data_IF_992036207887
#
_entry.id   IF_992036207887
#
_cell.length_a   1.000
_cell.length_b   1.000
_cell.length_c   1.000
_cell.angle_alpha   90.00
_cell.angle_beta   90.00
_cell.angle_gamma   90.00
#
_symmetry.space_group_name_H-M   'P 1'
#
loop_
_entity.id
_entity.type
_entity.pdbx_description
1 polymer ?
#
# COMPACT_ATOMS: atom_id res chain seq x y z
N UNK A 1 -1.94 -23.21 18.41
CA UNK A 1 -1.69 -22.18 17.22
C UNK A 1 -1.77 -20.66 17.81
N UNK A 2 -1.04 -20.37 18.54
CA UNK A 2 -0.83 -18.69 18.35
C UNK A 2 -1.38 -18.22 17.67
N UNK A 3 -2.31 -17.75 16.64
CA UNK A 3 -2.70 -16.63 16.36
C UNK A 3 -2.58 -15.08 17.06
N UNK A 4 -0.80 -15.10 15.97
CA UNK A 4 -0.46 -13.56 16.88
C UNK A 4 -1.24 -12.48 15.95
N UNK A 5 -1.92 -11.75 16.70
CA UNK A 5 -3.12 -10.79 15.76
C UNK A 5 -2.52 -10.16 14.59
N UNK A 6 -2.43 -10.45 14.09
CA UNK A 6 -2.03 -9.25 12.80
C UNK A 6 -2.30 -8.04 13.13
N UNK A 7 -1.57 -6.47 13.28
CA UNK A 7 -1.72 -4.88 13.57
C UNK A 7 -2.04 -5.10 12.39
N UNK A 8 -3.57 -4.06 12.32
CA UNK A 8 -3.89 -3.65 10.94
C UNK A 8 -4.18 -1.55 11.31
N UNK A 9 -3.24 -1.06 11.12
CA UNK A 9 -3.36 0.67 11.15
C UNK A 9 -4.04 1.42 9.82
N UNK A 10 -4.76 2.10 10.31
CA UNK A 10 -5.06 2.99 9.47
C UNK A 10 -5.01 4.34 9.73
N UNK A 11 -3.59 4.63 10.58
CA UNK A 11 -3.39 5.97 10.65
C UNK A 11 -1.78 5.84 10.29
N UNK A 12 -1.20 7.31 10.21
CA UNK A 12 0.09 6.99 10.04
C UNK A 12 1.17 6.83 11.23
N UNK A 13 1.84 6.40 11.08
CA UNK A 13 2.62 5.63 11.95
C UNK A 13 4.27 6.26 11.42
N UNK A 14 5.17 6.85 12.50
CA UNK A 14 6.28 7.16 12.70
C UNK A 14 7.41 6.23 12.01
N UNK A 15 8.50 6.36 10.98
CA UNK A 15 9.24 5.57 10.77
C UNK A 15 8.53 4.16 9.79
N UNK A 16 7.20 4.45 9.15
CA UNK A 16 6.66 3.61 8.35
C UNK A 16 7.29 3.80 7.19
N UNK A 17 7.33 3.10 6.06
CA UNK A 17 8.00 3.81 4.84
C UNK A 17 6.90 4.55 4.00
N UNK A 18 5.56 4.56 4.17
CA UNK A 18 4.58 5.14 3.29
C UNK A 18 3.72 6.09 4.29
N UNK A 19 2.66 6.43 4.19
CA UNK A 19 1.88 7.51 4.78
C UNK A 19 0.65 6.93 4.09
N UNK A 20 -0.87 6.65 5.18
CA UNK A 20 -1.92 6.92 4.76
C UNK A 20 -2.39 7.43 4.08
N UNK A 21 -3.34 7.31 3.34
CA UNK A 21 -3.48 8.32 2.17
C UNK A 21 -2.60 8.85 0.90
N UNK A 22 -1.07 8.49 1.10
CA UNK A 22 -0.61 8.61 0.10
C UNK A 22 -0.99 7.98 -1.30
N UNK A 23 -0.76 8.80 -2.55
CA UNK A 23 -0.34 8.02 -3.88
C UNK A 23 0.88 7.18 -4.18
N UNK A 24 0.63 5.77 -4.36
CA UNK A 24 1.69 4.94 -4.83
C UNK A 24 1.91 4.75 -6.22
N UNK A 25 2.15 4.33 -6.87
CA UNK A 25 2.53 3.47 -7.83
C UNK A 25 2.92 1.84 -7.57
N UNK A 26 2.64 0.90 -7.66
CA UNK A 26 3.10 -0.86 -7.74
C UNK A 26 3.65 -0.98 -8.84
N UNK A 27 4.67 -1.11 -7.95
CA UNK A 27 6.61 -1.58 -9.23
C UNK A 27 6.56 -3.04 -9.21
N UNK A 28 7.28 -3.74 -10.17
CA UNK A 28 8.03 -5.08 -10.27
C UNK A 28 9.24 -5.08 -9.73
N UNK A 29 9.35 -5.70 -8.46
CA UNK A 29 10.64 -5.35 -7.86
C UNK A 29 11.77 -6.83 -8.39
N UNK A 30 11.36 -8.07 -8.60
CA UNK A 30 11.92 -8.94 -9.33
C UNK A 30 11.20 -9.53 -10.36
N UNK A 31 11.69 -10.36 -11.55
CA UNK A 31 11.32 -11.21 -12.52
C UNK A 31 10.47 -12.34 -11.48
N UNK A 32 9.54 -12.66 -11.57
CA UNK A 32 8.81 -13.99 -10.65
C UNK A 32 8.22 -13.59 -9.57
N UNK A 33 8.41 -11.91 -9.08
CA UNK A 33 7.26 -11.83 -8.13
C UNK A 33 6.15 -11.65 -7.98
N UNK A 34 5.31 -12.81 -7.22
CA UNK A 34 3.71 -13.07 -7.43
C UNK A 34 3.04 -11.62 -7.65
N UNK A 35 3.29 -10.86 -7.92
CA UNK A 35 2.32 -9.18 -8.13
C UNK A 35 1.73 -9.76 -8.90
N UNK A 36 0.24 -9.84 -8.75
CA UNK A 36 -0.96 -9.45 -9.83
C UNK A 36 -0.56 -8.49 -10.80
N UNK A 37 -0.17 -9.20 -11.94
CA UNK A 37 0.00 -8.04 -13.10
C UNK A 37 -1.21 -7.28 -13.56
N UNK A 38 -2.65 -7.88 -12.94
CA UNK A 38 -3.25 -6.33 -12.57
C UNK A 38 -3.38 -4.94 -12.08
N UNK A 39 -2.11 -4.96 -11.47
CA UNK A 39 -2.03 -3.71 -10.44
C UNK A 39 -0.62 -3.22 -11.02
N UNK A 40 0.26 -3.73 -11.54
CA UNK A 40 1.15 -3.36 -12.37
C UNK A 40 1.40 -2.16 -13.15
N UNK A 41 2.19 -0.96 -12.53
CA UNK A 41 2.32 0.09 -13.12
C UNK A 41 1.03 1.06 -12.92
N UNK A 42 0.16 0.55 -12.03
CA UNK A 42 -0.75 0.85 -11.89
C UNK A 42 -0.80 2.07 -10.78
N UNK A 43 -1.30 3.38 -9.94
CA UNK A 43 -1.37 4.02 -9.08
C UNK A 43 -2.48 4.01 -8.30
N UNK A 44 -2.58 3.65 -6.68
CA UNK A 44 -3.34 3.58 -5.89
C UNK A 44 -3.09 4.07 -4.84
N UNK A 45 -4.10 4.30 -3.60
CA UNK A 45 -3.86 4.90 -2.59
C UNK A 45 -3.54 4.03 -1.10
N UNK A 46 -2.66 3.90 -0.47
CA UNK A 46 -2.49 3.61 0.85
C UNK A 46 -3.58 3.57 1.96
N UNK A 47 -4.27 2.74 2.33
CA UNK A 47 -5.67 2.60 3.08
C UNK A 47 -4.87 1.96 4.57
N UNK A 48 -4.13 0.87 4.40
CA UNK A 48 -3.76 0.44 6.23
C UNK A 48 -2.11 0.02 5.71
N UNK A 49 -1.61 0.15 7.21
CA UNK A 49 -0.45 -1.04 7.47
C UNK A 49 -0.50 -1.93 8.01
N UNK A 50 -0.47 -2.97 7.35
CA UNK A 50 -0.65 -4.50 8.13
C UNK A 50 0.85 -4.84 8.41
N UNK A 51 0.95 -5.47 10.01
CA UNK A 51 2.03 -5.90 10.56
C UNK A 51 1.46 -7.50 10.70
N UNK A 52 1.90 -8.39 10.50
CA UNK A 52 1.57 -9.75 10.48
C UNK A 52 2.44 -10.47 11.42
N UNK A 53 3.35 -9.78 11.65
CA UNK A 53 4.74 -10.12 12.75
C UNK A 53 4.78 -9.06 13.26
N UNK A 54 4.36 -8.20 14.65
CA UNK A 54 4.07 -6.65 14.70
C UNK A 54 5.60 -6.63 15.90
N UNK A 55 5.74 -7.56 16.50
CA UNK A 55 6.47 -7.86 17.71
C UNK A 55 8.00 -8.09 16.59
N UNK A 56 8.49 -7.99 15.36
CA UNK A 56 9.64 -7.83 14.33
C UNK A 56 9.45 -6.78 13.08
N UNK A 57 8.33 -6.50 12.75
CA UNK A 57 7.94 -5.76 11.45
C UNK A 57 7.63 -3.92 12.22
N UNK A 58 6.87 -4.29 13.19
CA UNK A 58 6.68 -2.89 13.86
C UNK A 58 7.63 -1.66 14.21
N UNK A 59 7.91 -0.49 13.79
CA UNK A 59 7.18 0.24 12.70
C UNK A 59 7.75 0.34 11.45
N UNK A 60 8.45 -0.14 11.00
CA UNK A 60 9.52 -0.20 10.01
C UNK A 60 9.14 -1.06 8.82
N UNK A 61 9.17 -2.55 8.99
CA UNK A 61 8.42 -3.43 7.61
C UNK A 61 7.37 -3.71 7.81
N UNK A 62 6.19 -2.79 7.43
CA UNK A 62 4.94 -3.07 7.16
C UNK A 62 4.37 -3.63 5.80
N UNK A 63 3.11 -4.48 5.75
CA UNK A 63 2.53 -4.76 4.52
C UNK A 63 1.78 -3.77 4.10
N UNK A 64 1.86 -3.15 2.81
CA UNK A 64 0.91 -1.92 2.94
C UNK A 64 0.00 -2.49 1.45
N UNK A 65 -1.59 -1.83 2.26
CA UNK A 65 -2.74 -2.12 1.63
C UNK A 65 -2.97 -0.95 0.61
N UNK A 66 -3.13 -1.35 -0.48
CA UNK A 66 -3.33 -0.36 -1.51
C UNK A 66 -4.33 -0.58 -2.30
N UNK A 67 -5.43 0.28 -2.51
CA UNK A 67 -6.64 0.48 -2.89
C UNK A 67 -6.28 1.24 -4.41
N UNK A 68 -6.50 0.80 -5.61
CA UNK A 68 -6.21 1.40 -6.71
C UNK A 68 -7.43 0.99 -7.67
N UNK A 69 -7.84 2.20 -7.94
CA UNK A 69 -9.01 2.79 -8.87
C UNK A 69 -9.16 1.47 -9.87
N UNK A 70 -10.66 1.26 -9.81
CA UNK A 70 -10.91 0.01 -11.03
C UNK A 70 -10.29 -1.21 -10.90
N UNK A 71 -9.74 -1.48 -9.58
CA UNK A 71 -8.95 -2.91 -9.91
C UNK A 71 -9.29 -3.49 -8.73
N UNK A 72 -9.51 -2.78 -7.18
CA UNK A 72 -9.69 -3.31 -5.91
C UNK A 72 -8.69 -3.11 -4.79
N UNK A 73 -8.46 -3.43 -3.92
CA UNK A 73 -7.62 -3.70 -3.01
C UNK A 73 -6.40 -4.97 -2.93
N UNK A 74 -5.49 -4.63 -2.18
CA UNK A 74 -4.24 -6.16 -2.08
C UNK A 74 -3.21 -5.10 -1.15
N UNK A 75 -2.21 -6.32 -0.81
CA UNK A 75 -1.55 -5.69 -0.07
C UNK A 75 0.10 -6.30 -0.80
N UNK A 76 0.42 -5.13 -0.67
CA UNK A 76 2.54 -5.31 -1.11
C UNK A 76 3.37 -4.79 -0.05
N UNK A 77 4.38 -5.43 -0.53
CA UNK A 77 5.85 -5.31 0.27
C UNK A 77 6.00 -3.39 0.19
N UNK A 78 6.57 -2.79 0.81
CA UNK A 78 7.48 -1.40 1.06
C UNK A 78 8.03 -1.35 -0.10
N UNK A 79 9.00 -2.44 -1.03
CA UNK A 79 9.92 -2.47 -1.56
C UNK A 79 8.99 -2.25 -3.08
N UNK A 80 7.58 -2.85 -2.98
CA UNK A 80 6.57 -3.42 -4.36
C UNK A 80 5.98 -2.15 -4.82
N UNK A 81 6.36 -0.91 -3.99
CA UNK A 81 5.46 0.39 -3.93
C UNK A 81 6.42 1.88 -4.18
N UNK A 82 5.98 2.24 -5.10
CA UNK A 82 6.93 3.65 -5.36
C UNK A 82 6.43 5.13 -4.80
N UNK A 83 7.01 5.82 -5.08
CA UNK A 83 6.37 7.50 -5.03
C UNK A 83 5.92 7.53 -6.08
N UNK A 84 4.89 8.30 -6.26
CA UNK A 84 4.37 8.96 -7.83
C UNK A 84 5.16 9.70 -8.57
N UNK A 85 5.61 9.36 -9.77
CA UNK A 85 6.71 10.46 -9.85
C UNK A 85 5.51 11.67 -10.27
N UNK A 86 6.47 12.73 -10.34
CA UNK A 86 5.55 14.16 -9.96
C UNK A 86 4.97 14.73 -11.78
N UNK A 87 4.50 14.21 -12.09
CA UNK A 87 3.38 14.36 -13.74
C UNK A 87 2.40 13.51 -13.20
N UNK A 88 2.42 12.51 -12.95
CA UNK A 88 0.96 11.44 -12.67
C UNK A 88 -0.35 12.04 -11.91
N UNK A 89 -0.93 12.93 -12.50
CA UNK A 89 -2.08 13.31 -11.99
C UNK A 89 -3.81 12.31 -12.05
N UNK A 90 -3.79 11.58 -10.22
CA UNK A 90 -4.68 10.99 -10.23
C UNK A 90 -6.28 11.56 -9.61
N UNK A 91 -6.89 11.78 -10.61
CA UNK A 91 -8.33 12.34 -10.32
C UNK A 91 -9.08 11.65 -9.45
N UNK A 92 -8.62 11.56 -8.00
CA UNK A 92 -9.37 10.69 -7.37
C UNK A 92 -10.77 11.64 -7.00
N UNK A 93 -11.56 11.93 -7.73
CA UNK A 93 -13.27 11.92 -8.24
C UNK A 93 -13.61 12.54 -6.60
N UNK A 94 -13.19 13.77 -6.42
CA UNK A 94 -14.36 14.44 -5.22
C UNK A 94 -15.35 14.06 -5.40
N UNK A 95 -16.46 13.12 -4.88
CA UNK A 95 -17.65 13.14 -4.80
C UNK A 95 -18.04 14.00 -4.20
N UNK A 96 -18.19 15.51 -4.31
CA UNK A 96 -19.06 16.24 -3.70
C UNK A 96 -20.12 16.42 -3.92
N UNK A 97 -21.18 15.38 -3.73
CA UNK A 97 -22.51 15.27 -3.89
C UNK A 97 -23.54 16.89 -3.00
N UNK A 98 -23.90 17.68 -4.29
CA UNK A 98 -24.67 18.18 -3.59
C UNK A 98 -25.96 18.22 -2.89
#
# INVERSE_FOLDING_TARGET
>A
MKHDPSLILTEDVDGAPVRIGAAVMIVRTEPGDPITERFLDRVGVVVALVFDDPPRQYPSDPLIQVRVHGVGEDLFFAREVAAVPQGHFIAFGSSSSA
#
